data_IF_150206791409
#
_entry.id   IF_150206791409
#
_cell.length_a   1.000
_cell.length_b   1.000
_cell.length_c   1.000
_cell.angle_alpha   90.00
_cell.angle_beta   90.00
_cell.angle_gamma   90.00
#
_symmetry.space_group_name_H-M   'P 1'
#
loop_
_entity.id
_entity.type
_entity.pdbx_description
1 polymer ?
#
# COMPACT_ATOMS: atom_id res chain seq x y z
N UNK A 1 -16.63 2.31 7.76
CA UNK A 1 -15.67 2.05 7.38
C UNK A 1 -15.28 3.08 6.08
N UNK A 2 -13.76 3.42 5.99
CA UNK A 2 -13.16 3.91 5.34
C UNK A 2 -12.05 3.00 4.86
N UNK A 3 -11.60 3.19 3.48
CA UNK A 3 -10.91 2.06 2.54
C UNK A 3 -10.35 2.82 1.62
N UNK A 4 -9.31 2.99 1.54
CA UNK A 4 -7.97 3.78 1.05
C UNK A 4 -7.83 2.55 -0.36
N UNK A 5 -8.12 2.89 -1.77
CA UNK A 5 -7.02 2.61 -2.75
C UNK A 5 -5.77 3.21 -2.90
N UNK A 6 -4.81 2.19 -2.45
CA UNK A 6 -3.44 2.56 -2.55
C UNK A 6 -2.62 2.48 -4.01
N UNK A 7 -2.82 3.11 -4.93
CA UNK A 7 -1.76 3.32 -5.92
C UNK A 7 -0.26 3.16 -6.10
N UNK A 8 0.25 3.21 -4.98
CA UNK A 8 1.53 3.61 -4.76
C UNK A 8 2.41 5.33 -5.21
N UNK A 9 1.20 5.85 -5.63
CA UNK A 9 1.36 6.93 -6.49
C UNK A 9 1.35 8.23 -5.28
N UNK A 10 2.09 9.67 -5.22
CA UNK A 10 2.46 10.17 -4.35
C UNK A 10 0.99 11.19 -3.53
N UNK A 11 -0.33 11.20 -4.12
CA UNK A 11 -1.58 11.40 -3.45
C UNK A 11 -1.74 10.48 -2.77
N UNK A 12 -2.05 9.03 -3.21
CA UNK A 12 -2.42 7.91 -2.47
C UNK A 12 -1.74 7.56 -1.45
N UNK A 13 -0.34 8.01 -1.60
CA UNK A 13 0.74 7.68 -0.71
C UNK A 13 0.59 8.93 0.54
N UNK A 14 0.71 10.10 0.07
CA UNK A 14 0.50 11.25 0.99
C UNK A 14 -1.32 10.71 2.12
N UNK A 15 -1.91 10.42 1.51
CA UNK A 15 -3.70 10.07 2.47
C UNK A 15 -2.92 9.00 3.28
N UNK A 16 -2.59 8.10 2.55
CA UNK A 16 -1.79 6.64 3.21
C UNK A 16 -0.94 6.85 4.80
N UNK A 17 -0.15 8.07 4.75
CA UNK A 17 0.80 8.40 5.38
C UNK A 17 -0.13 9.32 6.39
N UNK A 18 -0.73 10.14 5.99
CA UNK A 18 -1.22 11.29 6.96
C UNK A 18 -2.33 10.89 8.19
N UNK A 19 -3.27 9.63 7.33
CA UNK A 19 -4.05 8.91 7.93
C UNK A 19 -3.55 8.32 8.97
N UNK A 20 -2.08 7.46 8.80
CA UNK A 20 -1.75 6.25 9.81
C UNK A 20 -1.05 7.81 11.04
N UNK A 21 -0.80 8.66 10.42
CA UNK A 21 -0.29 9.42 11.66
C UNK A 21 -1.10 10.31 12.32
N UNK A 22 -2.74 10.23 12.37
CA UNK A 22 -3.70 10.45 12.31
C UNK A 22 -3.83 12.32 12.23
N UNK A 23 -3.17 12.88 11.82
CA UNK A 23 -3.44 13.68 10.43
C UNK A 23 -4.56 13.92 9.89
N UNK A 24 -5.04 12.76 9.38
CA UNK A 24 -6.22 12.83 8.70
C UNK A 24 -7.36 11.87 9.30
N UNK A 25 -8.94 11.05 9.44
CA UNK A 25 -9.42 10.25 9.97
C UNK A 25 -8.99 8.94 9.18
N UNK A 26 -8.52 8.28 10.87
CA UNK A 26 -7.68 6.67 10.13
C UNK A 26 -8.59 5.75 9.46
N UNK A 27 -7.93 5.61 8.59
CA UNK A 27 -8.52 4.56 7.31
C UNK A 27 -8.77 2.94 8.26
N UNK A 28 -9.75 2.36 7.81
CA UNK A 28 -9.65 0.47 8.48
C UNK A 28 -8.57 0.00 7.62
N UNK A 29 -8.60 0.41 6.54
CA UNK A 29 -7.85 -0.35 5.16
C UNK A 29 -7.39 0.25 4.14
N UNK A 30 -6.02 -0.30 3.87
CA UNK A 30 -5.43 0.27 2.47
C UNK A 30 -5.16 -0.84 1.49
N UNK A 31 -5.79 -0.69 0.59
CA UNK A 31 -5.46 -1.75 -0.70
C UNK A 31 -4.58 -1.80 -2.12
N UNK A 32 -3.39 -2.61 -1.83
CA UNK A 32 -2.52 -2.34 -3.08
C UNK A 32 -2.96 -3.66 -3.88
N UNK A 33 -2.92 -3.24 -5.57
CA UNK A 33 -3.48 -4.31 -6.36
C UNK A 33 -2.44 -4.03 -7.56
N UNK A 34 -1.35 -5.17 -7.31
CA UNK A 34 -0.31 -5.09 -8.15
C UNK A 34 -0.65 -5.60 -9.60
N UNK A 35 -0.84 -5.41 -10.81
CA UNK A 35 -0.62 -6.26 -11.70
C UNK A 35 0.40 -6.94 -12.25
N UNK A 36 1.54 -6.79 -11.94
CA UNK A 36 2.96 -7.56 -11.47
C UNK A 36 3.49 -6.71 -12.91
N UNK A 37 3.50 -5.99 -12.93
CA UNK A 37 4.18 -4.73 -14.36
C UNK A 37 4.10 -3.44 -13.96
N UNK A 38 4.34 -3.66 -12.39
CA UNK A 38 4.94 -2.00 -11.76
C UNK A 38 6.21 -2.09 -12.43
N UNK A 39 7.19 -0.87 -12.11
CA UNK A 39 8.20 -0.50 -12.12
C UNK A 39 8.98 -1.19 -10.88
N UNK A 40 10.73 -1.61 -10.76
CA UNK A 40 11.28 -1.65 -9.99
C UNK A 40 11.30 -1.50 -8.85
N UNK A 41 11.73 0.49 -8.95
CA UNK A 41 11.38 1.18 -8.61
C UNK A 41 10.03 1.40 -7.23
N UNK A 42 9.18 1.08 -7.36
CA UNK A 42 7.62 1.05 -7.43
C UNK A 42 7.53 -0.56 -6.01
N UNK A 43 8.09 -1.57 -6.93
CA UNK A 43 8.04 -2.73 -5.60
C UNK A 43 9.17 -2.21 -4.02
N UNK A 44 10.37 -1.62 -4.37
CA UNK A 44 11.32 -1.08 -3.94
C UNK A 44 10.73 -0.32 -2.54
N UNK A 45 9.83 0.70 -3.10
CA UNK A 45 9.52 1.83 -2.42
C UNK A 45 7.90 1.34 -1.37
N UNK A 46 7.38 -0.12 -2.32
CA UNK A 46 6.33 -1.05 -1.53
C UNK A 46 7.01 -1.05 -0.60
N UNK A 47 7.94 -2.21 -0.51
CA UNK A 47 9.02 -2.69 0.57
C UNK A 47 9.40 -1.61 1.67
N UNK A 48 9.51 -0.61 1.15
CA UNK A 48 10.14 0.54 2.28
C UNK A 48 8.76 0.87 2.94
N UNK A 49 7.76 1.28 2.22
CA UNK A 49 6.31 1.83 2.92
C UNK A 49 5.68 0.34 4.03
N UNK A 50 5.50 -0.79 3.83
CA UNK A 50 5.93 -1.64 4.34
C UNK A 50 6.19 -1.72 5.69
N UNK A 51 7.81 -1.55 5.48
CA UNK A 51 8.39 -1.68 6.62
C UNK A 51 8.24 -0.41 7.92
N UNK A 52 8.07 0.50 7.05
CA UNK A 52 7.39 2.14 7.67
C UNK A 52 5.89 1.79 8.51
N UNK A 53 5.04 1.17 7.90
CA UNK A 53 3.80 0.54 7.90
C UNK A 53 4.38 -0.21 9.78
N UNK A 54 4.59 -0.90 9.39
CA UNK A 54 5.00 -2.08 10.32
C UNK A 54 5.86 -1.27 11.60
N UNK A 55 6.79 -0.54 11.73
CA UNK A 55 7.16 0.34 12.62
C UNK A 55 6.28 1.60 13.29
N UNK A 56 5.56 1.93 12.62
CA UNK A 56 4.89 3.12 13.16
C UNK A 56 3.28 2.59 13.19
N UNK A 57 2.97 1.66 13.25
CA UNK A 57 1.33 0.92 13.59
C UNK A 57 1.00 1.39 12.50
N UNK A 58 1.00 1.66 11.19
CA UNK A 58 0.09 2.51 9.99
C UNK A 58 -1.01 1.67 9.93
N UNK A 59 -1.81 2.16 9.32
CA UNK A 59 -3.08 1.18 8.31
C UNK A 59 -2.53 0.02 7.84
N UNK A 60 -3.44 -0.73 8.15
CA UNK A 60 -3.19 -2.17 7.41
C UNK A 60 -3.25 -2.21 6.04
N UNK A 61 -2.17 -2.94 5.25
CA UNK A 61 -2.18 -2.92 4.22
C UNK A 61 -3.09 -4.36 3.54
N UNK A 62 -3.54 -4.68 2.83
CA UNK A 62 -4.32 -6.09 2.09
C UNK A 62 -3.17 -5.93 0.65
N UNK A 63 -2.54 -6.47 0.09
CA UNK A 63 -1.91 -6.82 -0.75
C UNK A 63 -2.31 -8.08 -1.75
N UNK A 64 -3.09 -7.51 -2.74
CA UNK A 64 -3.19 -8.61 -3.54
C UNK A 64 -2.18 -8.37 -4.90
N UNK A 65 -1.48 -9.70 -5.40
CA UNK A 65 -0.09 -9.78 -6.36
C UNK A 65 -0.78 -10.69 -7.05
N UNK A 66 -0.67 -10.29 -8.30
CA UNK A 66 -0.78 -11.44 -9.88
C UNK A 66 -0.19 -12.45 -9.37
N UNK A 67 -0.25 -13.34 -8.86
CA UNK A 67 0.48 -15.02 -9.32
C UNK A 67 0.34 -15.29 -10.88
N UNK A 68 1.24 -15.33 -11.16
CA UNK A 68 1.40 -15.59 -12.42
C UNK A 68 1.30 -17.34 -12.47
N UNK A 69 -0.09 -17.87 -13.34
CA UNK A 69 -0.11 -19.22 -13.56
C UNK A 69 1.06 -19.52 -14.70
N UNK A 70 2.05 -20.27 -13.55
CA UNK A 70 2.85 -20.98 -14.60
C UNK A 70 1.68 -22.80 -15.08
N UNK A 71 1.35 -22.48 -16.27
CA UNK A 71 0.97 -23.56 -16.87
C UNK A 71 2.31 -24.92 -17.04
N UNK A 72 2.13 -25.67 -16.40
CA UNK A 72 2.98 -26.97 -16.46
C UNK A 72 2.43 -27.41 -18.04
#
# INVERSE_FOLDING_TARGET
MKILSLGMGLQSTLIYLMSSLGELPRLDYAVFADPGSEMPETYAYLNWLISWQIKYNGVPMLLLVKRAFTMI
#
